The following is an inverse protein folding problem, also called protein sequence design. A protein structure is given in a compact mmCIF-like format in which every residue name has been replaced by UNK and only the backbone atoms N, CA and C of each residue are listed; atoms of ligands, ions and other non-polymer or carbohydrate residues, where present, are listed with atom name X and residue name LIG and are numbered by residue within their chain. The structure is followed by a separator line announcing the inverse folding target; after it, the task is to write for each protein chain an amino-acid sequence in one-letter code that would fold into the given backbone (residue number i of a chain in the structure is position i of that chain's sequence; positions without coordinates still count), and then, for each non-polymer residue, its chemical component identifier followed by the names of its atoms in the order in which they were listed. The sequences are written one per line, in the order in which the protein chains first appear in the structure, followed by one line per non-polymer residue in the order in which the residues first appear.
data_IF_759726584122
#
_entry.id   IF_759726584122
#
_cell.length_a   1.000
_cell.length_b   1.000
_cell.length_c   1.000
_cell.angle_alpha   90.00
_cell.angle_beta   90.00
_cell.angle_gamma   90.00
#
_symmetry.space_group_name_H-M   'P 1'
#
loop_
_entity.id
_entity.type
_entity.pdbx_description
1 polymer ?
#
# COMPACT_ATOMS: atom_id res chain seq x y z
N UNK A 1 9.56 12.26 6.29
CA UNK A 1 9.39 11.46 5.22
C UNK A 1 8.51 10.31 5.26
N UNK A 2 7.55 10.70 3.94
CA UNK A 2 6.09 9.94 3.95
C UNK A 2 5.93 8.94 3.01
N UNK A 3 5.52 7.95 3.58
CA UNK A 3 5.50 6.40 3.30
C UNK A 3 4.06 5.68 2.99
N UNK A 4 3.76 5.24 1.99
CA UNK A 4 2.90 4.03 2.14
C UNK A 4 3.24 2.43 2.23
N UNK A 5 2.53 2.14 3.15
CA UNK A 5 3.10 0.31 4.11
C UNK A 5 1.61 -0.05 3.57
N UNK A 6 2.04 -0.95 2.41
CA UNK A 6 1.20 -1.76 1.83
C UNK A 6 1.27 -3.29 2.43
N UNK A 7 0.52 -4.08 3.07
CA UNK A 7 0.47 -4.97 3.90
C UNK A 7 -0.64 -6.17 2.98
N UNK A 8 0.11 -7.45 2.74
CA UNK A 8 -0.80 -8.30 2.11
C UNK A 8 -1.43 -9.46 3.96
N UNK A 9 -3.01 -8.83 3.59
CA UNK A 9 -3.27 -9.40 5.23
C UNK A 9 -3.31 -11.13 5.06
N UNK A 10 -3.19 -11.74 3.82
CA UNK A 10 -2.61 -13.24 3.28
C UNK A 10 -2.17 -14.15 4.13
N UNK A 11 -0.39 -13.15 3.02
CA UNK A 11 0.39 -13.79 3.55
C UNK A 11 1.29 -13.08 4.83
N UNK A 12 1.05 -11.75 5.12
CA UNK A 12 1.40 -11.08 5.92
C UNK A 12 2.90 -10.43 5.46
N UNK A 13 3.04 -10.48 4.19
CA UNK A 13 3.91 -9.64 3.22
C UNK A 13 3.79 -8.18 3.97
N UNK A 14 4.83 -7.05 3.87
CA UNK A 14 4.83 -5.55 3.84
C UNK A 14 6.07 -4.86 3.17
N UNK A 15 5.40 -4.18 1.71
CA UNK A 15 6.58 -3.21 1.46
C UNK A 15 5.84 -2.24 1.53
N UNK A 16 6.91 -0.96 1.37
CA UNK A 16 7.06 0.47 1.54
C UNK A 16 7.43 1.20 0.52
N UNK A 17 6.17 2.01 0.05
CA UNK A 17 6.67 3.07 -1.20
C UNK A 17 6.35 4.17 -1.10
N UNK A 18 6.85 5.22 -1.96
CA UNK A 18 6.45 6.83 -1.83
C UNK A 18 5.53 7.39 -2.34
N UNK A 19 5.44 6.57 -3.27
CA UNK A 19 4.25 7.27 -3.98
C UNK A 19 2.85 6.18 -3.98
N UNK A 20 1.28 7.08 -4.26
CA UNK A 20 0.22 5.85 -4.05
C UNK A 20 0.30 5.11 -5.51
N UNK A 21 0.43 5.57 -6.86
CA UNK A 21 0.69 4.99 -8.11
C UNK A 21 1.70 4.16 -8.02
N UNK A 22 3.10 3.66 -7.06
CA UNK A 22 3.55 2.52 -7.60
C UNK A 22 2.98 1.54 -6.57
N UNK A 23 2.23 1.73 -5.11
CA UNK A 23 1.30 1.02 -4.59
C UNK A 23 -0.02 0.40 -5.39
N UNK A 24 -0.57 1.30 -6.86
CA UNK A 24 -1.09 0.84 -7.37
C UNK A 24 -0.70 0.12 -8.54
N UNK A 25 0.30 0.05 -8.60
CA UNK A 25 0.97 -0.49 -9.89
C UNK A 25 1.26 -2.07 -9.07
N UNK A 26 1.85 -2.14 -8.29
CA UNK A 26 2.49 -3.16 -7.40
C UNK A 26 1.58 -4.24 -7.03
N UNK A 27 0.25 -4.02 -6.78
CA UNK A 27 -1.58 -4.85 -7.09
C UNK A 27 -2.36 -4.95 -8.04
N UNK A 28 -1.71 -3.98 -8.86
CA UNK A 28 -2.30 -3.85 -10.48
C UNK A 28 -3.95 -3.37 -10.24
N UNK A 29 -4.24 -2.70 -9.62
CA UNK A 29 -5.26 -1.71 -9.27
C UNK A 29 -5.37 -0.02 -9.57
N UNK A 30 -6.23 0.51 -9.64
CA UNK A 30 -6.54 2.08 -9.79
C UNK A 30 -5.99 2.72 -8.80
N UNK A 31 -4.96 3.54 -8.78
CA UNK A 31 -4.52 4.58 -8.32
C UNK A 31 -5.91 5.37 -7.40
N UNK A 32 -6.35 5.70 -7.83
CA UNK A 32 -7.98 5.45 -7.08
C UNK A 32 -8.46 5.08 -5.81
N UNK A 33 -8.37 3.51 -6.14
CA UNK A 33 -8.94 2.23 -5.14
C UNK A 33 -7.48 2.60 -4.07
N UNK A 34 -6.60 2.92 -4.08
CA UNK A 34 -5.32 3.04 -3.10
C UNK A 34 -5.49 4.60 -2.25
N UNK A 35 -5.98 5.45 -3.13
CA UNK A 35 -6.53 6.84 -2.34
C UNK A 35 -7.48 6.37 -1.62
N UNK A 36 -8.71 5.54 -1.99
CA UNK A 36 -9.86 5.39 -1.00
C UNK A 36 -9.39 4.54 -0.19
N UNK A 37 -8.34 3.47 -0.14
CA UNK A 37 -8.21 2.69 0.68
C UNK A 37 -7.48 3.17 2.24
N UNK A 38 -6.32 4.27 2.06
CA UNK A 38 -5.68 5.95 2.76
C UNK A 38 -6.79 6.00 3.66
N UNK A 39 -7.42 6.83 2.63
CA UNK A 39 -8.50 7.85 3.11
C UNK A 39 -9.34 7.45 4.02
N UNK A 40 -10.17 6.53 3.90
CA UNK A 40 -10.97 5.13 4.86
C UNK A 40 -10.96 4.55 5.56
N UNK A 41 -9.86 4.46 5.71
CA UNK A 41 -8.72 3.15 6.04
C UNK A 41 -9.88 1.64 6.34
N UNK A 42 -10.04 1.33 4.61
CA UNK A 42 -10.67 0.16 4.05
C UNK A 42 -9.49 -0.87 3.66
N UNK A 43 -9.70 -2.19 3.98
CA UNK A 43 -8.76 -2.93 2.89
C UNK A 43 -9.36 -3.09 1.31
N UNK A 44 -8.34 -3.20 0.21
CA UNK A 44 -8.91 -3.73 -0.69
C UNK A 44 -8.84 -5.16 -1.25
N UNK A 45 -10.02 -5.50 -1.73
CA UNK A 45 -9.87 -6.95 -1.86
C UNK A 45 -10.02 -7.16 -3.20
N UNK A 46 -9.37 -8.19 -3.61
CA UNK A 46 -8.69 -8.51 -4.98
C UNK A 46 -9.59 -9.49 -5.44
N UNK A 47 -10.02 -10.09 -6.68
CA UNK A 47 -11.01 -11.16 -7.11
C UNK A 47 -10.40 -12.27 -6.97
N UNK A 48 -8.59 -12.43 -6.74
CA UNK A 48 -7.85 -13.63 -6.49
C UNK A 48 -7.95 -14.59 -5.03
N UNK A 49 -8.89 -13.49 -4.36
CA UNK A 49 -9.10 -13.70 -2.93
C UNK A 49 -7.88 -12.94 -2.00
N UNK A 50 -6.56 -12.08 -2.82
CA UNK A 50 -5.81 -11.21 -1.77
C UNK A 50 -6.60 -9.80 -1.37
N UNK A 51 -6.30 -9.72 0.32
CA UNK A 51 -6.30 -8.54 0.75
C UNK A 51 -5.29 -7.77 1.19
N UNK A 52 -5.42 -6.61 0.77
CA UNK A 52 -4.63 -5.45 1.17
C UNK A 52 -4.69 -4.68 2.24
N UNK A 53 -3.86 -4.11 3.09
CA UNK A 53 -4.42 -2.99 3.85
C UNK A 53 -2.59 -1.66 3.76
N UNK A 54 -3.25 -0.59 3.61
CA UNK A 54 -2.33 0.35 3.38
C UNK A 54 -2.54 1.36 4.68
N UNK A 55 -1.04 1.46 5.17
CA UNK A 55 -0.90 2.56 5.89
C UNK A 55 -0.23 3.56 5.26
N UNK A 56 -0.11 5.06 5.46
CA UNK A 56 0.61 5.92 5.31
C UNK A 56 0.59 7.20 6.60
N UNK A 57 2.44 7.41 6.53
CA UNK A 57 2.79 7.18 7.79
C UNK A 57 4.03 8.19 7.46
N UNK A 58 4.14 9.01 8.37
CA UNK A 58 5.31 10.12 8.62
C UNK A 58 6.28 8.96 9.43
N UNK A 59 7.62 8.88 8.49
CA UNK A 59 8.76 8.16 9.36
C UNK A 59 10.16 8.94 9.31
N UNK A 60 10.51 9.24 10.87
CA UNK A 60 11.73 10.01 10.67
C UNK A 60 13.09 9.33 10.50
N UNK A 61 13.46 8.27 10.07
CA UNK A 61 14.25 7.10 9.62
C UNK A 61 14.16 6.90 8.34
N UNK A 62 15.39 6.21 7.64
CA UNK A 62 15.22 5.46 6.71
C UNK A 62 15.07 4.08 6.43
N UNK A 63 13.82 3.80 5.91
CA UNK A 63 13.21 2.42 5.41
C UNK A 63 13.85 2.33 4.14
N UNK A 64 13.93 0.88 4.13
CA UNK A 64 13.65 0.06 2.81
C UNK A 64 12.78 0.43 1.92
N UNK A 65 12.42 1.20 0.83
CA UNK A 65 11.85 1.53 0.06
C UNK A 65 12.07 0.41 -1.41
N UNK A 66 10.99 -0.02 -1.45
CA UNK A 66 10.44 -0.49 -2.17
C UNK A 66 9.69 -0.36 -3.68
N UNK A 67 10.07 1.27 -3.89
CA UNK A 67 9.33 1.91 -5.36
C UNK A 67 10.44 2.29 -6.17
N UNK A 68 10.44 1.56 -7.38
CA UNK A 68 11.02 1.59 -8.60
C UNK A 68 11.24 2.78 -8.80
#
# INVERSE_FOLDING_TARGET
MRIYTLKNEITGEEKNFLKKTSVANAIGVNTDKVELAVMKNQPINKRTGEKYTIEYRDVNVNFNIDDC
#
